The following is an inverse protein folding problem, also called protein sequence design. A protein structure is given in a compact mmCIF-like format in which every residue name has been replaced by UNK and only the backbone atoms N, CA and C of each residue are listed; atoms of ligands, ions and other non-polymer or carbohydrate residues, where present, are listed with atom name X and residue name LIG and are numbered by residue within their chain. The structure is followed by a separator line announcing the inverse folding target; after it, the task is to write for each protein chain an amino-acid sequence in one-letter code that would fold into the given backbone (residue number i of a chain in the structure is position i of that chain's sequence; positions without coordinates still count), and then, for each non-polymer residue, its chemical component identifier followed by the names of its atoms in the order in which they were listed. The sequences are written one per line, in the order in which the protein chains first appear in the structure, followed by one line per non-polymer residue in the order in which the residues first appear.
data_IF_188425286391
#
_entry.id   IF_188425286391
#
_cell.length_a   1.000
_cell.length_b   1.000
_cell.length_c   1.000
_cell.angle_alpha   90.00
_cell.angle_beta   90.00
_cell.angle_gamma   90.00
#
_symmetry.space_group_name_H-M   'P 1'
#
loop_
_entity.id
_entity.type
_entity.pdbx_description
1 polymer ?
#
# COMPACT_ATOMS: atom_id res chain seq x y z
N UNK A 1 11.49 -10.70 10.24
CA UNK A 1 11.24 -9.25 10.96
C UNK A 1 10.34 -9.05 10.21
N UNK A 2 9.18 -8.44 10.54
CA UNK A 2 7.88 -7.65 9.74
C UNK A 2 8.58 -6.24 9.34
N UNK A 3 8.69 -5.82 8.11
CA UNK A 3 8.83 -5.07 7.59
C UNK A 3 8.11 -3.95 7.75
N UNK A 4 8.31 -2.80 8.95
CA UNK A 4 7.25 -1.78 9.11
C UNK A 4 6.55 -1.32 8.55
N UNK A 5 7.03 -0.90 7.35
CA UNK A 5 6.64 0.30 6.48
C UNK A 5 5.20 -1.07 5.41
N UNK A 6 5.75 -2.27 5.08
CA UNK A 6 4.85 -2.85 4.80
C UNK A 6 3.46 -3.29 5.42
N UNK A 7 3.81 -3.24 6.82
CA UNK A 7 2.74 -3.71 7.81
C UNK A 7 1.67 -2.31 7.54
N UNK A 8 2.04 -1.14 7.91
CA UNK A 8 1.37 0.19 7.13
C UNK A 8 0.34 0.19 6.12
N UNK A 9 1.00 0.25 4.69
CA UNK A 9 0.28 -0.44 3.64
C UNK A 9 -0.27 -1.51 3.43
N UNK A 10 -0.23 -2.46 4.20
CA UNK A 10 -1.25 -3.82 4.23
C UNK A 10 -2.28 -2.96 5.02
N UNK A 11 -2.16 -2.22 6.27
CA UNK A 11 -3.65 -2.03 6.68
C UNK A 11 -4.11 -0.84 6.38
N UNK A 12 -3.27 -0.03 5.53
CA UNK A 12 -4.04 1.13 4.66
C UNK A 12 -5.02 0.56 3.94
N UNK A 13 -4.37 -0.51 2.78
CA UNK A 13 -4.66 -1.27 1.84
C UNK A 13 -6.01 -2.09 2.40
N UNK A 14 -6.41 -2.37 3.46
CA UNK A 14 -7.15 -3.47 4.29
C UNK A 14 -8.43 -2.30 4.33
N UNK A 15 -8.09 -1.18 5.02
CA UNK A 15 -9.08 -0.28 5.16
C UNK A 15 -9.74 -0.13 4.04
N UNK A 16 -9.02 0.49 2.96
CA UNK A 16 -9.58 1.17 1.45
C UNK A 16 -10.40 -0.48 0.65
N UNK A 17 -10.00 -1.22 0.84
CA UNK A 17 -10.28 -2.41 0.28
C UNK A 17 -11.21 -3.42 1.01
N UNK A 18 -10.77 -3.79 1.95
CA UNK A 18 -11.42 -4.79 2.57
C UNK A 18 -10.54 -5.88 2.76
N UNK A 19 -9.29 -6.25 1.44
CA UNK A 19 -8.66 -7.01 0.93
C UNK A 19 -7.85 -8.54 2.41
N UNK A 20 -8.04 -8.34 3.82
CA UNK A 20 -7.68 -9.14 4.95
C UNK A 20 -8.82 -9.69 5.19
N UNK A 21 -10.19 -9.48 4.39
CA UNK A 21 -11.89 -10.18 4.81
C UNK A 21 -11.72 -11.11 3.86
N UNK A 22 -10.99 -11.53 2.94
CA UNK A 22 -10.79 -12.21 2.19
C UNK A 22 -9.83 -13.66 2.43
N UNK A 23 -10.28 -14.74 3.00
CA UNK A 23 -9.16 -15.67 3.68
C UNK A 23 -7.69 -15.95 2.69
N UNK A 24 -8.22 -16.17 1.75
CA UNK A 24 -6.94 -16.50 0.70
C UNK A 24 -5.92 -15.53 0.06
N UNK A 25 -6.58 -13.87 -0.25
CA UNK A 25 -6.11 -12.90 0.11
C UNK A 25 -5.40 -12.41 0.91
N UNK A 26 -5.60 -12.39 2.48
CA UNK A 26 -5.06 -12.09 3.71
C UNK A 26 -3.83 -13.16 3.80
N UNK A 27 -4.28 -14.52 3.67
CA UNK A 27 -3.25 -15.13 3.67
C UNK A 27 -1.78 -15.09 2.66
N UNK A 28 -1.98 -14.91 1.48
CA UNK A 28 -1.33 -14.12 0.42
C UNK A 28 0.12 -13.08 0.73
N UNK A 29 -0.85 -12.34 1.20
CA UNK A 29 -0.34 -11.04 1.92
C UNK A 29 0.66 -10.98 2.66
N UNK A 30 -0.03 -11.42 4.10
CA UNK A 30 0.56 -11.79 5.53
C UNK A 30 1.76 -12.90 5.12
N UNK A 31 1.87 -13.45 3.96
CA UNK A 31 3.34 -14.55 4.18
C UNK A 31 3.87 -13.71 3.01
N UNK A 32 3.88 -12.51 3.05
CA UNK A 32 4.61 -11.48 2.24
C UNK A 32 4.43 -11.52 0.52
N UNK A 33 3.69 -12.30 -0.06
CA UNK A 33 3.72 -12.31 -1.07
C UNK A 33 3.37 -10.69 -1.80
N UNK A 34 4.23 -10.88 -3.14
CA UNK A 34 3.97 -9.40 -3.95
C UNK A 34 2.62 -9.36 -4.50
N UNK A 35 1.43 -8.80 -4.26
CA UNK A 35 0.40 -8.62 -5.34
C UNK A 35 0.03 -7.51 -5.68
N UNK A 36 -0.22 -7.88 -7.31
CA UNK A 36 -0.57 -6.84 -8.10
C UNK A 36 -1.93 -5.96 -7.71
N UNK A 37 -1.85 -4.54 -8.02
CA UNK A 37 -3.01 -3.63 -7.81
C UNK A 37 -4.12 -4.31 -8.39
N UNK A 38 -3.80 -4.52 -9.84
CA UNK A 38 -4.81 -4.98 -10.63
C UNK A 38 -5.61 -6.05 -10.51
N UNK A 39 -4.93 -7.42 -9.42
CA UNK A 39 -5.61 -8.42 -8.80
C UNK A 39 -6.32 -8.04 -7.80
N UNK A 40 -6.08 -6.64 -6.99
CA UNK A 40 -6.78 -6.46 -6.05
C UNK A 40 -8.13 -5.76 -6.56
N UNK A 41 -8.56 -4.84 -7.58
CA UNK A 41 -9.59 -4.21 -8.84
C UNK A 41 -9.57 -2.96 -7.61
N UNK A 42 -7.97 -2.58 -7.95
CA UNK A 42 -7.87 -1.29 -6.98
C UNK A 42 -8.45 -0.47 -8.08
N UNK A 43 -9.64 0.69 -7.65
CA UNK A 43 -9.47 1.73 -8.55
C UNK A 43 -9.16 3.68 -7.65
N UNK A 44 -9.33 4.33 -9.05
CA UNK A 44 -8.52 5.45 -8.73
C UNK A 44 -8.87 5.89 -7.53
N UNK A 45 -10.00 5.84 -6.96
CA UNK A 45 -10.55 6.26 -5.57
C UNK A 45 -9.68 5.63 -4.51
N UNK A 46 -9.96 4.23 -4.01
CA UNK A 46 -9.28 2.86 -3.33
C UNK A 46 -7.93 3.38 -3.08
N UNK A 47 -7.54 3.59 -4.46
CA UNK A 47 -5.85 3.89 -4.22
C UNK A 47 -5.36 5.31 -3.88
N UNK A 48 -6.21 6.24 -4.16
CA UNK A 48 -6.52 7.54 -2.91
C UNK A 48 -6.43 8.12 -1.44
N UNK A 49 -7.66 6.63 -1.56
CA UNK A 49 -8.23 6.89 0.15
C UNK A 49 -7.18 5.64 1.04
N UNK A 50 -6.18 4.50 0.25
CA UNK A 50 -4.94 3.81 0.46
C UNK A 50 -3.78 4.66 1.27
N UNK A 51 -3.37 5.87 -0.67
CA UNK A 51 -2.19 6.65 0.45
C UNK A 51 -3.24 7.87 0.79
N UNK A 52 -4.28 8.31 1.50
CA UNK A 52 -4.08 9.47 2.11
C UNK A 52 -4.40 8.72 3.83
N UNK A 53 -4.16 7.52 3.72
CA UNK A 53 -4.35 6.35 5.20
C UNK A 53 -3.12 6.06 5.57
N UNK A 54 -1.55 6.13 4.68
CA UNK A 54 -0.32 6.12 4.74
C UNK A 54 0.05 6.90 4.97
N UNK A 55 -0.10 7.92 4.71
CA UNK A 55 0.10 9.58 4.99
C UNK A 55 -0.30 9.89 6.41
N UNK A 56 -1.24 9.54 6.61
CA UNK A 56 -2.23 9.87 7.96
C UNK A 56 -1.05 9.14 9.16
N UNK A 57 -1.02 7.64 8.67
CA UNK A 57 -0.20 7.22 9.58
C UNK A 57 1.41 7.09 10.21
N UNK A 58 1.72 7.28 8.67
CA UNK A 58 2.98 7.75 8.94
C UNK A 58 3.59 9.14 9.26
N UNK A 59 2.50 10.46 9.28
CA UNK A 59 3.03 11.74 9.29
C UNK A 59 3.94 12.34 8.16
N UNK A 60 3.78 11.65 6.71
CA UNK A 60 4.46 12.12 5.55
C UNK A 60 3.97 12.62 4.50
N UNK A 61 4.29 12.98 3.41
CA UNK A 61 3.30 13.22 2.29
C UNK A 61 3.85 12.16 1.16
N UNK A 62 3.41 11.85 0.23
CA UNK A 62 3.44 10.81 -0.71
C UNK A 62 2.84 11.37 -1.90
N UNK A 63 3.99 11.25 -3.21
CA UNK A 63 3.55 11.27 -4.61
C UNK A 63 2.54 10.62 -4.92
N UNK A 64 1.14 10.62 -4.94
CA UNK A 64 0.64 10.57 -5.58
C UNK A 64 0.31 9.92 -6.82
N UNK A 65 1.15 10.60 -8.28
CA UNK A 65 1.84 10.01 -9.28
C UNK A 65 2.50 9.03 -8.92
N UNK A 66 3.46 8.88 -8.25
CA UNK A 66 4.62 7.74 -8.49
C UNK A 66 3.63 6.49 -7.47
N UNK A 67 2.77 6.50 -6.36
CA UNK A 67 2.28 5.63 -5.81
C UNK A 67 1.28 5.06 -6.95
N UNK A 68 0.50 5.98 -7.83
CA UNK A 68 -0.56 5.57 -8.77
C UNK A 68 0.63 4.53 -10.37
N UNK A 69 2.00 4.92 -10.13
CA UNK A 69 2.85 4.03 -11.10
C UNK A 69 3.39 2.52 -10.38
N UNK A 70 2.25 2.67 -9.52
CA UNK A 70 3.12 1.09 -8.59
C UNK A 70 2.00 0.39 -9.01
N UNK A 71 2.68 -1.03 -9.37
CA UNK A 71 1.66 -2.26 -9.93
C UNK A 71 1.37 -2.73 -8.40
N UNK A 72 2.06 -2.82 -7.64
CA UNK A 72 1.76 -3.91 -6.51
C UNK A 72 2.63 -3.63 -5.52
N UNK A 73 2.04 -4.12 -4.11
CA UNK A 73 2.58 -3.65 -2.83
C UNK A 73 3.79 -3.54 -2.50
N UNK A 74 4.73 -4.28 -3.17
CA UNK A 74 6.37 -4.41 -2.72
C UNK A 74 6.64 -2.89 -3.43
N UNK A 75 5.91 -2.33 -4.65
CA UNK A 75 7.11 -1.19 -5.31
C UNK A 75 6.62 0.41 -4.17
N UNK A 76 5.01 0.12 -3.38
CA UNK A 76 5.18 0.78 -2.60
C UNK A 76 5.75 1.14 -1.42
N UNK A 77 5.68 -0.19 -1.26
CA UNK A 77 7.13 -0.61 0.06
C UNK A 77 8.68 0.18 -0.06
N UNK A 78 8.69 -0.17 -1.31
CA UNK A 78 10.18 0.53 -1.50
C UNK A 78 10.08 1.70 -2.01
N UNK A 79 9.17 2.33 -2.50
CA UNK A 79 8.97 3.99 -2.78
C UNK A 79 9.04 4.77 -1.04
N UNK A 80 8.44 4.12 -0.67
CA UNK A 80 8.56 4.20 1.19
C UNK A 80 9.76 4.26 1.77
N UNK A 81 10.54 3.15 1.53
CA UNK A 81 11.51 2.78 2.22
C UNK A 81 13.08 3.50 1.52
N UNK A 82 12.51 4.02 0.24
CA UNK A 82 13.60 5.12 -0.73
C UNK A 82 13.71 6.25 -0.32
N UNK A 83 12.75 6.53 0.81
CA UNK A 83 12.69 7.65 1.28
C UNK A 83 11.64 9.00 0.44
N UNK A 84 11.03 8.02 -0.68
CA UNK A 84 10.27 8.88 -1.97
C UNK A 84 9.25 9.80 -1.47
N UNK A 85 8.81 9.71 -0.05
CA UNK A 85 8.00 11.09 0.72
C UNK A 85 8.63 12.38 -0.04
N UNK A 86 7.40 13.33 -0.82
CA UNK A 86 8.11 14.61 -1.41
C UNK A 86 8.59 15.58 -0.19
N UNK A 87 9.87 15.51 -0.66
CA UNK A 87 10.10 16.99 0.55
C UNK A 87 10.87 17.96 -0.15
N UNK A 88 9.75 18.92 -0.71
CA UNK A 88 9.82 19.84 -1.37
C UNK A 88 8.96 21.12 -1.12
#
# INVERSE_FOLDING_TARGET
MADALRDVVVAALNKATGVLNEPEMARQILSGADVAFADLDLDSLTMFEMIMEIEEQLGIEMNLDAVAEAKGLDEVVAYLRAGGHGGG
#
